data_IF_526487197629
#
_entry.id   IF_526487197629
#
_cell.length_a   1.000
_cell.length_b   1.000
_cell.length_c   1.000
_cell.angle_alpha   90.00
_cell.angle_beta   90.00
_cell.angle_gamma   90.00
#
_symmetry.space_group_name_H-M   'P 1'
#
loop_
_entity.id
_entity.type
_entity.pdbx_description
1 polymer ?
#
# COMPACT_ATOMS: atom_id res chain seq x y z
N UNK A 1 -13.98 28.06 -14.06
CA UNK A 1 -13.91 27.77 -13.25
C UNK A 1 -12.76 27.17 -12.80
N UNK A 2 -11.89 27.48 -12.53
CA UNK A 2 -10.32 27.13 -12.30
C UNK A 2 -9.83 25.88 -12.49
N UNK A 3 -9.10 25.52 -13.69
CA UNK A 3 -7.83 24.07 -13.06
C UNK A 3 -7.45 23.25 -12.17
N UNK A 4 -7.84 22.64 -11.01
CA UNK A 4 -7.53 21.91 -10.18
C UNK A 4 -5.39 21.69 -10.64
N UNK A 5 -4.89 22.78 -10.25
CA UNK A 5 -3.36 22.23 -10.61
C UNK A 5 -2.56 21.46 -9.28
N UNK A 6 -2.86 20.49 -9.84
CA UNK A 6 -1.77 19.34 -9.11
C UNK A 6 -0.48 19.28 -9.14
N UNK A 7 0.38 20.26 -8.94
CA UNK A 7 1.75 20.21 -8.77
C UNK A 7 1.77 19.93 -7.26
N UNK A 8 2.59 18.74 -7.03
CA UNK A 8 3.31 18.16 -6.03
C UNK A 8 3.98 17.40 -6.10
N UNK A 9 5.40 17.67 -6.16
CA UNK A 9 6.40 17.23 -6.63
C UNK A 9 6.87 17.48 -4.82
N UNK A 10 7.84 16.33 -4.36
CA UNK A 10 8.93 15.64 -3.47
C UNK A 10 7.92 15.36 -2.15
N UNK A 11 7.25 14.74 -1.70
CA UNK A 11 6.00 14.12 -0.44
C UNK A 11 5.77 13.09 -0.83
N UNK A 12 5.72 11.88 -0.73
CA UNK A 12 5.05 10.92 -0.87
C UNK A 12 3.89 11.19 0.16
N UNK A 13 2.74 11.73 -0.20
CA UNK A 13 1.37 11.67 0.75
C UNK A 13 0.70 10.42 0.56
N UNK A 14 0.04 10.23 1.96
CA UNK A 14 -0.74 9.11 2.33
C UNK A 14 -1.64 8.30 1.26
N UNK A 15 -2.18 9.11 -0.03
CA UNK A 15 -3.31 9.18 -0.63
C UNK A 15 -2.40 8.26 -1.80
N UNK A 16 -1.49 8.69 -2.22
CA UNK A 16 -0.17 8.17 -3.22
C UNK A 16 0.10 6.92 -2.30
N UNK A 17 0.29 6.31 -1.45
CA UNK A 17 0.56 5.18 -1.12
C UNK A 17 -0.23 4.25 -0.66
N UNK A 18 -1.84 4.60 -0.89
CA UNK A 18 -2.81 4.23 -0.28
C UNK A 18 -3.65 3.67 -2.22
N UNK A 19 -2.81 4.30 -3.02
CA UNK A 19 -3.36 3.95 -4.15
C UNK A 19 -2.38 2.74 -4.70
N UNK A 20 -0.94 3.08 -4.64
CA UNK A 20 0.26 2.02 -5.10
C UNK A 20 -0.42 0.86 -4.20
N UNK A 21 -0.73 0.60 -3.35
CA UNK A 21 -0.41 -0.56 -2.14
C UNK A 21 -1.88 -0.90 -2.55
N UNK A 22 -2.72 -0.54 -3.03
CA UNK A 22 -4.40 -0.77 -3.47
C UNK A 22 -4.10 -1.34 -4.90
N UNK A 23 -3.35 -1.08 -5.93
CA UNK A 23 -2.86 -1.14 -7.07
C UNK A 23 -2.02 -2.56 -6.99
N UNK A 24 -1.21 -2.81 -6.06
CA UNK A 24 -0.19 -3.90 -6.09
C UNK A 24 -0.86 -4.76 -5.69
N UNK A 25 -1.38 -4.95 -4.58
CA UNK A 25 -2.61 -5.83 -3.58
C UNK A 25 -3.63 -6.73 -4.56
N UNK A 26 -4.61 -5.73 -5.50
CA UNK A 26 -5.41 -5.54 -6.61
C UNK A 26 -5.01 -6.98 -7.25
N UNK A 27 -3.39 -6.62 -8.06
CA UNK A 27 -2.60 -7.19 -9.05
C UNK A 27 -1.89 -8.83 -8.29
N UNK A 28 -1.26 -9.05 -7.25
CA UNK A 28 -1.06 -10.10 -6.63
C UNK A 28 -2.15 -10.83 -6.40
N UNK A 29 -3.11 -10.56 -6.01
CA UNK A 29 -4.77 -11.07 -5.42
C UNK A 29 -5.79 -11.67 -6.71
N UNK A 30 -5.27 -11.05 -7.86
CA UNK A 30 -6.01 -10.93 -8.82
C UNK A 30 -7.33 -10.42 -8.75
N UNK A 31 -7.50 -9.70 -8.28
CA UNK A 31 -9.33 -9.31 -7.50
C UNK A 31 -9.24 -7.60 -8.54
N UNK A 32 -10.03 -7.35 -8.92
CA UNK A 32 -10.19 -5.51 -8.86
C UNK A 32 -9.84 -4.47 -7.86
N UNK A 33 -9.02 -3.15 -8.19
CA UNK A 33 -8.71 -2.74 -7.45
C UNK A 33 -9.87 -1.52 -6.34
N UNK A 34 -11.28 -1.62 -7.62
CA UNK A 34 -12.95 -1.02 -6.62
C UNK A 34 -13.00 -2.19 -5.14
N UNK A 35 -12.60 -3.54 -5.62
CA UNK A 35 -12.91 -4.74 -4.02
C UNK A 35 -12.04 -4.05 -3.66
N UNK A 36 -10.58 -3.71 -3.29
CA UNK A 36 -9.64 -3.35 -2.30
C UNK A 36 -10.21 -2.04 -1.75
N UNK A 37 -10.48 -1.03 -2.75
CA UNK A 37 -10.68 0.46 -2.06
C UNK A 37 -11.82 0.60 -1.34
N UNK A 38 -13.10 -0.56 -1.64
CA UNK A 38 -14.47 -0.33 -0.99
C UNK A 38 -13.80 -1.05 0.59
N UNK A 39 -13.02 -2.54 0.49
CA UNK A 39 -12.49 -2.83 1.76
C UNK A 39 -12.17 -1.62 2.47
N UNK A 40 -10.97 -0.96 2.01
CA UNK A 40 -10.98 0.10 3.12
C UNK A 40 -11.91 1.14 3.53
N UNK A 41 -12.58 1.73 2.67
CA UNK A 41 -13.58 2.55 2.55
C UNK A 41 -14.87 2.20 3.81
N UNK A 42 -14.59 0.84 3.70
CA UNK A 42 -15.87 0.10 4.48
C UNK A 42 -15.11 -0.08 5.92
N UNK A 43 -14.43 0.08 6.33
CA UNK A 43 -13.19 -0.07 7.47
C UNK A 43 -12.91 -1.56 7.55
N UNK A 44 -13.22 -2.62 5.97
CA UNK A 44 -12.68 -4.16 6.03
C UNK A 44 -11.71 -4.55 5.40
N UNK A 45 -10.54 -3.84 5.39
CA UNK A 45 -9.27 -4.15 4.90
C UNK A 45 -8.46 -4.46 5.70
N UNK A 46 -8.79 -5.94 6.49
CA UNK A 46 -8.15 -6.79 6.72
C UNK A 46 -7.48 -7.91 5.78
N UNK A 47 -6.03 -7.62 5.71
CA UNK A 47 -5.64 -8.42 4.40
C UNK A 47 -5.85 -9.61 4.36
N UNK A 48 -5.86 -10.62 5.53
CA UNK A 48 -5.86 -12.03 5.76
C UNK A 48 -7.39 -12.48 5.70
N UNK A 49 -8.32 -11.59 6.07
CA UNK A 49 -9.92 -11.91 6.98
C UNK A 49 -10.87 -11.43 5.66
N UNK A 50 -10.62 -10.11 5.09
CA UNK A 50 -11.15 -9.91 4.24
C UNK A 50 -10.96 -9.36 3.03
N UNK A 51 -9.79 -9.19 2.63
CA UNK A 51 -9.07 -9.72 1.28
C UNK A 51 -8.56 -10.65 0.94
N UNK A 52 -8.48 -12.02 1.75
CA UNK A 52 -7.41 -13.12 1.95
C UNK A 52 -6.43 -13.35 1.20
N UNK A 53 -5.72 -12.21 1.64
CA UNK A 53 -4.24 -12.38 1.29
C UNK A 53 -3.58 -13.46 1.99
N UNK A 54 -3.16 -14.38 1.91
CA UNK A 54 -1.88 -15.06 2.54
C UNK A 54 -0.94 -14.78 2.39
N UNK A 55 0.22 -14.95 3.15
CA UNK A 55 1.73 -14.66 3.95
C UNK A 55 2.21 -14.92 2.98
N UNK A 56 2.02 -15.39 1.32
CA UNK A 56 2.82 -15.80 -0.16
C UNK A 56 2.27 -13.78 -0.60
N UNK A 57 1.09 -13.88 -0.62
CA UNK A 57 0.64 -12.93 -1.26
C UNK A 57 1.61 -11.02 -0.88
N UNK A 58 1.16 -11.34 0.84
CA UNK A 58 1.99 -10.51 1.66
C UNK A 58 3.90 -10.07 1.25
N UNK A 59 4.10 -11.37 0.98
CA UNK A 59 5.60 -11.23 0.75
C UNK A 59 5.70 -10.67 -0.73
N UNK A 60 5.32 -11.18 -1.70
CA UNK A 60 4.62 -10.31 -3.20
C UNK A 60 4.77 -9.14 -3.01
N UNK A 61 3.65 -8.74 -1.98
CA UNK A 61 3.35 -6.81 -1.61
C UNK A 61 4.59 -6.77 -0.97
N UNK A 62 5.46 -6.97 -0.31
CA UNK A 62 6.43 -6.05 0.30
C UNK A 62 7.29 -6.14 -1.39
N UNK A 63 8.12 -7.33 -1.88
CA UNK A 63 9.10 -7.08 -2.73
C UNK A 63 8.25 -6.31 -3.91
N UNK A 64 7.30 -6.32 -3.90
CA UNK A 64 6.70 -5.46 -5.49
C UNK A 64 6.70 -3.41 -4.50
N UNK A 65 6.29 -3.50 -3.19
CA UNK A 65 6.74 -2.23 -2.46
C UNK A 65 7.89 -1.83 -2.01
N UNK A 66 8.77 -2.58 -1.93
CA UNK A 66 10.21 -2.14 -1.86
C UNK A 66 11.01 -2.01 -3.69
N UNK A 67 10.58 -2.79 -4.20
CA UNK A 67 10.95 -2.54 -5.69
C UNK A 67 11.15 -0.95 -5.74
N UNK A 68 9.19 -0.72 -5.78
CA UNK A 68 8.61 0.25 -5.92
C UNK A 68 8.88 1.95 -5.70
N UNK A 69 9.45 1.53 -4.33
CA UNK A 69 9.76 2.54 -3.38
C UNK A 69 11.04 2.83 -3.37
N UNK A 70 12.11 1.92 -3.57
CA UNK A 70 13.14 1.82 -3.66
C UNK A 70 14.14 2.84 -4.86
N UNK A 71 12.95 3.21 -5.63
CA UNK A 71 13.44 4.14 -7.18
C UNK A 71 13.36 5.50 -6.75
N UNK A 72 12.48 5.86 -5.30
CA UNK A 72 11.73 7.23 -5.26
C UNK A 72 12.25 6.88 -4.26
N UNK A 73 13.03 6.00 -2.96
CA UNK A 73 13.28 6.34 -1.61
C UNK A 73 14.59 5.67 -1.03
N UNK A 74 15.76 6.71 -1.17
CA UNK A 74 16.77 6.01 -0.85
C UNK A 74 16.62 4.31 -0.02
N UNK A 75 16.96 2.76 0.08
CA UNK A 75 17.28 1.58 0.94
C UNK A 75 15.51 1.99 1.70
N UNK A 76 14.67 1.87 1.21
CA UNK A 76 13.25 1.89 1.34
C UNK A 76 13.25 0.11 1.70
N UNK A 77 13.51 -0.72 3.12
CA UNK A 77 12.85 -1.66 3.16
C UNK A 77 11.85 -2.38 4.19
N UNK A 78 10.93 -3.20 4.16
CA UNK A 78 10.60 -3.84 5.24
C UNK A 78 10.73 -4.87 5.83
N UNK A 79 11.02 -4.78 7.28
CA UNK A 79 11.80 -5.25 7.79
C UNK A 79 10.75 -6.89 8.13
N UNK A 80 10.85 -8.11 8.43
CA UNK A 80 9.40 -9.34 8.39
C UNK A 80 9.32 -9.33 9.69
N UNK A 81 9.92 -8.67 10.74
CA UNK A 81 9.52 -8.60 12.32
C UNK A 81 8.33 -7.51 11.75
N UNK A 82 8.53 -6.46 11.46
CA UNK A 82 7.41 -5.24 11.37
C UNK A 82 5.94 -5.81 10.72
N UNK A 83 6.36 -7.03 9.32
CA UNK A 83 5.38 -7.05 8.53
C UNK A 83 4.15 -8.07 9.20
N UNK A 84 5.00 -8.53 10.16
CA UNK A 84 4.10 -9.35 11.34
C UNK A 84 2.56 -8.47 11.71
N UNK A 85 3.34 -7.18 11.68
CA UNK A 85 2.27 -6.28 12.76
C UNK A 85 1.23 -5.47 11.46
N UNK A 86 1.67 -5.79 10.28
CA UNK A 86 0.67 -5.20 9.07
C UNK A 86 -0.22 -5.85 9.13
N UNK A 87 -1.39 -5.56 9.58
CA UNK A 87 -2.80 -6.40 9.56
C UNK A 87 -3.99 -5.98 8.31
N UNK A 88 -3.76 -4.41 8.17
CA UNK A 88 -4.74 -3.27 7.84
C UNK A 88 -3.86 -3.59 6.02
N UNK A 89 -4.45 -3.03 5.40
CA UNK A 89 -4.38 -2.19 4.20
C UNK A 89 -3.72 -0.63 4.93
N UNK A 90 -4.54 -0.36 5.73
CA UNK A 90 -4.25 0.95 6.30
C UNK A 90 -2.91 1.14 7.30
N UNK A 91 -2.76 0.06 7.70
CA UNK A 91 -1.63 -0.19 8.47
C UNK A 91 -0.04 -0.44 8.00
N UNK A 92 -0.22 -0.85 6.82
CA UNK A 92 0.90 -0.99 5.09
C UNK A 92 0.68 0.92 5.15
N UNK A 93 -0.09 1.48 4.85
CA UNK A 93 0.15 3.10 4.00
C UNK A 93 0.76 3.56 5.52
N UNK A 94 0.43 3.35 6.50
CA UNK A 94 0.46 4.47 7.63
C UNK A 94 2.08 3.96 7.86
N UNK A 95 2.56 3.06 7.56
CA UNK A 95 4.14 2.38 8.12
C UNK A 95 5.02 2.62 6.77
N UNK A 96 4.24 2.71 5.65
CA UNK A 96 5.24 3.45 4.06
C UNK A 96 5.60 4.70 4.56
N UNK A 97 4.45 5.52 4.64
CA UNK A 97 4.07 7.09 5.11
C UNK A 97 5.38 7.49 6.02
N UNK A 98 5.30 6.57 7.17
CA UNK A 98 6.27 6.98 8.32
C UNK A 98 7.57 6.72 7.62
N UNK A 99 8.02 5.81 7.08
CA UNK A 99 9.18 5.74 7.01
C UNK A 99 9.72 6.44 5.63
N UNK A 100 8.65 7.06 4.38
CA UNK A 100 9.31 7.85 2.98
C UNK A 100 9.05 9.16 3.45
N UNK A 101 7.92 9.39 4.23
CA UNK A 101 8.11 11.41 4.72
C UNK A 101 8.80 11.32 5.69
#
# INVERSE_FOLDING_TARGET
MPAETHTHGSSIDEESVLALVTEQLAEILQIDAEVVERAVTAGKDRLSEDLHADSIALFELVESLEDELSERSVGFEIESDDLEDLHTVRDIVSYVVARVG
#
